data_IF_412825305197
#
_entry.id   IF_412825305197
#
_cell.length_a   1.000
_cell.length_b   1.000
_cell.length_c   1.000
_cell.angle_alpha   90.00
_cell.angle_beta   90.00
_cell.angle_gamma   90.00
#
_symmetry.space_group_name_H-M   'P 1'
#
loop_
_entity.id
_entity.type
_entity.pdbx_description
1 polymer ?
#
# COMPACT_ATOMS: atom_id res chain seq x y z
N UNK A 1 -22.62 -13.35 -33.34
CA UNK A 1 -22.88 -12.57 -32.13
C UNK A 1 -22.50 -10.69 -32.51
N UNK A 2 -23.56 -10.16 -32.04
CA UNK A 2 -23.35 -8.85 -32.58
C UNK A 2 -22.61 -8.05 -31.72
N UNK A 3 -21.66 -7.41 -32.91
CA UNK A 3 -20.29 -6.55 -32.26
C UNK A 3 -20.97 -5.46 -31.17
N UNK A 4 -19.98 -5.56 -30.37
CA UNK A 4 -20.56 -4.51 -29.14
C UNK A 4 -19.80 -3.37 -29.84
N UNK A 5 -20.09 -2.08 -29.82
CA UNK A 5 -19.59 -1.63 -30.61
C UNK A 5 -20.17 0.34 -29.92
N UNK A 6 -19.13 1.79 -30.19
CA UNK A 6 -19.38 3.05 -29.33
C UNK A 6 -20.87 3.23 -30.06
N UNK A 7 -21.58 3.85 -29.77
CA UNK A 7 -23.17 3.98 -29.02
C UNK A 7 -23.85 2.89 -29.37
N UNK A 8 -23.62 1.32 -28.67
CA UNK A 8 -24.76 0.27 -28.69
C UNK A 8 -25.25 0.21 -26.93
N UNK A 9 -25.99 0.00 -27.04
CA UNK A 9 -26.74 -0.18 -25.25
C UNK A 9 -26.11 -1.65 -25.05
N UNK A 10 -25.91 -1.86 -23.60
CA UNK A 10 -25.63 -3.05 -22.98
C UNK A 10 -26.08 -2.91 -21.73
N UNK A 11 -26.21 -4.18 -21.40
CA UNK A 11 -26.94 -3.80 -19.82
C UNK A 11 -25.70 -3.94 -18.76
N UNK A 12 -25.72 -3.32 -17.60
CA UNK A 12 -24.27 -3.45 -17.15
C UNK A 12 -24.82 -2.39 -15.27
N UNK A 13 -24.24 -2.94 -14.50
CA UNK A 13 -24.41 -1.78 -13.09
C UNK A 13 -23.65 -0.54 -13.37
N UNK A 14 -24.99 0.32 -12.68
CA UNK A 14 -24.91 1.80 -12.79
C UNK A 14 -24.09 1.73 -11.20
N UNK A 15 -23.10 2.15 -10.94
CA UNK A 15 -22.14 2.66 -9.94
C UNK A 15 -23.53 3.61 -9.12
N UNK A 16 -24.48 4.73 -9.49
CA UNK A 16 -25.12 6.04 -8.83
C UNK A 16 -26.69 4.87 -8.77
N UNK A 17 -27.21 4.81 -9.58
CA UNK A 17 -28.83 3.92 -9.51
C UNK A 17 -28.48 2.43 -8.64
N UNK A 18 -27.44 2.02 -8.67
CA UNK A 18 -27.05 0.66 -7.97
C UNK A 18 -27.94 -0.46 -7.96
N UNK A 19 -28.26 -0.21 -10.01
CA UNK A 19 -29.60 -1.23 -10.33
C UNK A 19 -28.48 -1.78 -11.08
N UNK A 20 -28.82 -2.91 -11.74
CA UNK A 20 -28.25 -3.31 -13.30
C UNK A 20 -29.37 -2.40 -14.54
N UNK A 21 -28.92 -1.59 -15.38
CA UNK A 21 -29.69 -0.70 -16.08
C UNK A 21 -29.05 -0.52 -17.74
N UNK A 22 -29.84 -0.04 -18.36
CA UNK A 22 -29.17 0.25 -20.21
C UNK A 22 -28.34 1.24 -20.05
N UNK A 23 -27.06 1.11 -20.15
CA UNK A 23 -26.17 2.19 -20.50
C UNK A 23 -25.67 1.81 -22.29
N UNK A 24 -25.22 3.29 -22.74
CA UNK A 24 -24.74 3.41 -23.81
C UNK A 24 -23.30 3.56 -24.10
N UNK A 25 -22.69 2.62 -24.23
CA UNK A 25 -20.85 2.51 -24.60
C UNK A 25 -20.63 4.09 -24.94
N UNK A 26 -19.92 4.53 -24.43
CA UNK A 26 -18.91 5.92 -25.04
C UNK A 26 -17.78 5.59 -25.49
N UNK A 27 -17.03 4.68 -24.88
CA UNK A 27 -15.49 4.52 -25.40
C UNK A 27 -15.41 3.05 -25.17
N UNK A 28 -14.46 2.43 -26.73
CA UNK A 28 -14.25 1.15 -25.76
C UNK A 28 -12.40 1.29 -25.91
N UNK A 29 -11.93 -0.01 -24.87
CA UNK A 29 -10.78 -0.37 -25.23
C UNK A 29 -10.07 -1.23 -26.29
N UNK A 30 -11.02 -2.36 -26.03
CA UNK A 30 -10.74 -3.42 -27.14
C UNK A 30 -12.24 -3.59 -28.10
N UNK A 31 -11.98 -4.23 -28.93
CA UNK A 31 -13.17 -4.39 -29.91
C UNK A 31 -14.20 -5.50 -29.22
N UNK A 32 -14.26 -5.78 -27.99
CA UNK A 32 -14.96 -6.48 -27.08
C UNK A 32 -15.23 -5.56 -25.52
N UNK A 33 -14.62 -5.15 -25.16
CA UNK A 33 -14.19 -4.12 -23.68
C UNK A 33 -14.49 -3.00 -24.15
N UNK A 34 -16.20 -2.56 -23.64
CA UNK A 34 -16.51 -0.75 -23.08
C UNK A 34 -15.75 -0.76 -22.34
N UNK A 35 -14.65 0.59 -22.30
CA UNK A 35 -14.07 1.57 -21.45
C UNK A 35 -14.87 2.25 -20.50
N UNK A 36 -15.81 3.05 -21.19
CA UNK A 36 -16.71 4.28 -20.65
C UNK A 36 -18.02 3.78 -21.09
N UNK A 37 -19.00 3.55 -20.15
CA UNK A 37 -20.44 3.71 -20.18
C UNK A 37 -20.98 4.39 -19.58
N UNK A 38 -22.10 5.00 -20.52
CA UNK A 38 -23.17 6.60 -19.95
C UNK A 38 -24.36 5.42 -19.54
N UNK A 39 -25.16 5.96 -18.11
CA UNK A 39 -26.47 5.28 -18.14
C UNK A 39 -27.02 5.94 -18.47
N UNK A 40 -28.20 4.90 -19.16
CA UNK A 40 -29.97 6.02 -19.78
C UNK A 40 -30.54 6.66 -19.16
N UNK A 41 -30.60 6.05 -17.58
CA UNK A 41 -31.28 6.50 -16.68
C UNK A 41 -30.69 8.08 -15.80
N UNK A 42 -29.86 7.81 -15.03
CA UNK A 42 -29.03 8.93 -14.19
C UNK A 42 -28.27 9.74 -15.52
N UNK A 43 -27.87 9.21 -16.85
CA UNK A 43 -27.41 10.16 -17.69
C UNK A 43 -25.38 10.31 -17.00
N UNK A 44 -24.99 9.69 -16.03
CA UNK A 44 -23.88 9.43 -15.59
C UNK A 44 -22.99 8.76 -16.54
N UNK A 45 -21.65 8.64 -16.72
CA UNK A 45 -20.65 8.60 -17.39
C UNK A 45 -19.99 7.97 -16.35
N UNK A 46 -19.59 6.04 -16.22
CA UNK A 46 -18.86 5.16 -15.44
C UNK A 46 -17.99 4.03 -16.09
N UNK A 47 -16.62 3.93 -15.27
CA UNK A 47 -15.94 2.47 -15.98
C UNK A 47 -16.99 1.66 -15.95
N UNK A 48 -16.88 0.71 -17.17
CA UNK A 48 -17.68 -0.55 -17.69
C UNK A 48 -17.29 -1.59 -16.19
N UNK A 49 -17.96 -1.84 -15.69
CA UNK A 49 -17.78 -2.89 -13.96
C UNK A 49 -18.25 -3.91 -14.62
N UNK A 50 -17.87 -4.71 -15.33
CA UNK A 50 -18.56 -6.37 -15.43
C UNK A 50 -18.03 -6.91 -14.17
N UNK A 51 -19.40 -7.22 -13.55
CA UNK A 51 -19.14 -8.52 -12.53
C UNK A 51 -18.86 -10.05 -13.79
N UNK A 52 -17.61 -10.17 -13.88
CA UNK A 52 -17.39 -11.22 -13.90
C UNK A 52 -17.33 -12.48 -13.39
N UNK A 53 -18.45 -13.23 -13.43
CA UNK A 53 -18.60 -14.70 -13.39
C UNK A 53 -17.30 -15.30 -13.37
N UNK A 54 -16.91 -16.29 -12.70
CA UNK A 54 -15.91 -17.02 -12.20
C UNK A 54 -15.35 -17.55 -13.90
N UNK A 55 -14.71 -17.24 -14.13
CA UNK A 55 -13.84 -18.22 -15.55
C UNK A 55 -12.37 -18.10 -15.51
N UNK A 56 -11.13 -18.96 -14.73
CA UNK A 56 -10.20 -19.17 -14.68
C UNK A 56 -9.45 -18.71 -15.85
N UNK A 57 -8.21 -17.78 -15.72
CA UNK A 57 -7.44 -18.03 -16.46
C UNK A 57 -6.60 -16.23 -16.42
N UNK A 58 -6.30 -16.31 -14.99
CA UNK A 58 -5.57 -14.92 -15.17
C UNK A 58 -3.83 -15.17 -15.25
N UNK A 59 -3.46 -15.09 -16.73
CA UNK A 59 -1.96 -14.32 -17.02
C UNK A 59 -2.32 -13.02 -17.00
N UNK A 60 -1.51 -11.88 -15.96
CA UNK A 60 -0.47 -11.20 -16.35
C UNK A 60 -0.23 -10.83 -15.26
N UNK A 61 1.29 -10.76 -15.39
CA UNK A 61 1.60 -9.89 -14.00
C UNK A 61 1.67 -8.72 -13.59
N UNK A 62 1.11 -8.76 -12.26
CA UNK A 62 2.04 -7.98 -11.43
C UNK A 62 1.65 -8.52 -10.15
N UNK A 63 3.44 -8.58 -9.67
CA UNK A 63 3.61 -9.37 -8.16
C UNK A 63 2.97 -8.89 -7.38
N UNK A 64 1.61 -9.03 -7.08
CA UNK A 64 1.05 -8.71 -6.13
C UNK A 64 1.63 -9.74 -4.55
N UNK A 65 2.79 -8.61 -3.84
CA UNK A 65 3.57 -8.91 -2.98
C UNK A 65 2.29 -9.69 -1.55
N UNK A 66 2.12 -10.55 -1.18
CA UNK A 66 1.22 -10.34 -0.19
C UNK A 66 1.13 -9.22 0.69
N UNK A 67 0.15 -8.63 0.98
CA UNK A 67 0.09 -7.48 2.14
C UNK A 67 0.68 -8.41 3.51
N UNK A 68 2.24 -8.11 3.62
CA UNK A 68 2.76 -8.00 4.85
C UNK A 68 1.91 -7.06 5.91
N UNK A 69 1.70 -7.43 6.99
CA UNK A 69 1.39 -6.35 7.59
C UNK A 69 2.31 -5.34 8.15
N UNK A 70 2.16 -4.14 8.48
CA UNK A 70 3.01 -3.31 8.82
C UNK A 70 4.15 -4.08 9.87
N UNK A 71 3.67 -4.83 10.97
CA UNK A 71 4.17 -5.48 11.34
C UNK A 71 5.40 -6.38 10.39
N UNK A 72 5.11 -7.42 9.59
CA UNK A 72 6.18 -8.24 8.83
C UNK A 72 7.03 -7.20 8.43
N UNK A 73 6.93 -6.06 7.75
CA UNK A 73 8.07 -5.05 7.18
C UNK A 73 8.65 -4.48 8.24
N UNK A 74 8.65 -4.11 9.37
CA UNK A 74 9.21 -4.04 11.03
C UNK A 74 10.04 -4.96 11.27
N UNK A 75 9.24 -6.51 11.18
CA UNK A 75 10.89 -7.46 11.46
C UNK A 75 11.31 -7.72 10.04
N UNK A 76 10.83 -7.19 8.73
CA UNK A 76 12.46 -7.21 8.21
C UNK A 76 13.19 -5.86 8.33
N UNK A 77 12.51 -5.22 8.48
CA UNK A 77 13.99 -3.97 8.52
C UNK A 77 14.77 -4.69 9.90
N UNK A 78 14.27 -4.95 11.12
CA UNK A 78 14.65 -5.16 12.57
C UNK A 78 15.39 -6.25 11.62
N UNK A 79 15.64 -7.57 11.52
CA UNK A 79 16.63 -8.40 10.71
C UNK A 79 17.79 -8.22 10.23
N UNK A 80 17.46 -6.95 9.24
CA UNK A 80 18.42 -5.98 7.92
C UNK A 80 19.52 -5.30 8.92
N UNK A 81 18.66 -4.74 9.82
CA UNK A 81 19.46 -4.34 11.03
C UNK A 81 20.36 -4.79 11.48
N UNK A 82 19.47 -5.99 12.44
CA UNK A 82 20.24 -6.82 12.87
C UNK A 82 21.26 -7.69 12.66
N UNK A 83 21.12 -7.99 11.18
CA UNK A 83 22.08 -8.90 10.26
C UNK A 83 23.44 -7.75 10.13
N UNK A 84 23.41 -6.58 10.20
CA UNK A 84 24.72 -5.64 10.32
C UNK A 84 25.31 -5.08 11.41
N UNK A 85 24.72 -5.61 13.01
CA UNK A 85 25.34 -5.41 14.04
C UNK A 85 27.04 -6.06 13.90
N UNK A 86 27.67 -5.04 13.68
CA UNK A 86 29.33 -5.35 13.59
C UNK A 86 29.85 -5.01 15.50
N UNK A 87 28.78 -4.12 15.85
CA UNK A 87 29.30 -3.10 17.51
C UNK A 87 28.11 -3.59 18.45
N UNK A 88 28.39 -3.63 19.39
CA UNK A 88 27.84 -3.69 20.41
C UNK A 88 26.91 -2.72 21.01
N UNK A 89 25.50 -3.15 21.10
CA UNK A 89 24.06 -2.16 21.45
C UNK A 89 24.63 -1.81 22.84
N UNK A 90 24.73 0.11 22.31
CA UNK A 90 25.16 1.38 23.54
C UNK A 90 24.00 1.27 24.38
N UNK A 91 24.28 1.27 26.20
CA UNK A 91 22.88 1.14 26.82
C UNK A 91 22.05 3.15 26.51
N UNK A 92 21.25 3.09 26.20
CA UNK A 92 20.20 4.48 26.04
C UNK A 92 20.66 5.45 27.27
N UNK A 93 21.23 6.69 26.80
CA UNK A 93 21.64 7.55 27.82
C UNK A 93 21.06 9.16 27.09
N UNK A 94 20.45 9.90 27.88
CA UNK A 94 19.65 10.95 27.64
C UNK A 94 20.89 12.00 26.82
N UNK A 95 22.01 12.06 27.64
CA UNK A 95 23.29 12.74 27.84
C UNK A 95 24.11 12.40 26.56
N UNK A 96 23.96 10.77 26.19
CA UNK A 96 24.94 10.50 24.85
C UNK A 96 23.66 11.09 24.15
N UNK A 97 25.17 11.33 22.75
CA UNK A 97 24.44 11.71 21.68
C UNK A 97 24.21 10.64 20.52
N UNK A 98 23.48 10.11 19.90
CA UNK A 98 23.48 9.01 19.09
C UNK A 98 23.22 9.44 17.49
N UNK A 99 23.95 8.89 16.90
CA UNK A 99 23.91 8.79 15.13
C UNK A 99 23.18 7.72 14.45
N UNK A 100 22.55 8.00 13.12
CA UNK A 100 21.77 7.97 12.14
C UNK A 100 22.85 5.88 11.93
N UNK A 101 21.97 5.32 12.30
CA UNK A 101 22.51 3.26 12.17
C UNK A 101 23.24 3.21 13.49
N UNK A 102 23.20 3.72 14.27
CA UNK A 102 23.89 3.44 15.83
C UNK A 102 22.75 2.09 16.35
N UNK A 103 23.46 1.22 17.30
CA UNK A 103 22.19 0.22 18.04
C UNK A 103 22.55 0.75 19.51
N UNK A 104 21.49 1.05 19.78
CA UNK A 104 20.91 1.64 21.07
C UNK A 104 19.93 0.48 21.89
N UNK A 105 20.45 0.03 23.07
CA UNK A 105 19.52 -0.60 24.00
C UNK A 105 18.65 0.30 25.28
N UNK A 106 17.86 0.16 24.98
CA UNK A 106 16.47 1.00 26.02
C UNK A 106 15.92 -0.26 27.13
N UNK A 107 15.57 0.16 28.26
CA UNK A 107 15.54 -0.52 29.38
C UNK A 107 14.11 -1.08 28.78
N UNK A 108 13.00 -0.47 28.36
CA UNK A 108 12.05 -0.38 28.59
C UNK A 108 11.53 -1.12 26.84
N UNK A 109 12.24 -0.75 25.49
CA UNK A 109 11.81 -1.16 24.58
C UNK A 109 12.99 -2.47 24.11
N UNK A 110 13.65 -2.61 24.58
CA UNK A 110 15.21 -3.78 24.22
C UNK A 110 16.18 -2.65 22.84
N UNK A 111 16.64 -3.69 22.27
CA UNK A 111 17.44 -3.06 21.49
C UNK A 111 16.79 -2.84 20.22
N UNK A 112 17.18 -1.26 19.55
CA UNK A 112 16.71 -0.83 18.53
C UNK A 112 18.03 -0.21 17.63
N UNK A 113 17.58 0.20 16.53
CA UNK A 113 18.57 1.15 15.38
C UNK A 113 17.87 2.52 14.90
N UNK A 114 18.77 3.36 15.13
CA UNK A 114 18.79 4.63 15.20
C UNK A 114 18.33 5.01 13.39
N UNK A 115 17.57 5.24 12.85
CA UNK A 115 16.73 5.16 11.17
C UNK A 115 17.21 6.90 11.15
N UNK A 116 16.42 7.97 11.46
CA UNK A 116 16.52 9.12 10.72
C UNK A 116 16.41 10.45 12.27
N UNK A 117 17.25 11.09 12.21
CA UNK A 117 17.42 12.36 13.01
C UNK A 117 16.56 13.20 12.17
N UNK A 118 15.39 13.30 13.51
CA UNK A 118 14.19 14.11 13.48
C UNK A 118 14.22 15.60 14.04
N UNK A 119 15.06 16.00 14.96
CA UNK A 119 15.52 17.60 15.32
C UNK A 119 16.71 17.13 15.86
N UNK A 120 17.39 18.48 16.76
CA UNK A 120 18.86 18.47 17.23
C UNK A 120 18.78 17.69 18.57
N UNK A 121 17.33 17.78 18.74
CA UNK A 121 17.22 16.59 20.44
C UNK A 121 16.54 15.39 20.14
N UNK A 122 16.31 15.36 18.76
CA UNK A 122 15.33 14.21 18.37
C UNK A 122 16.01 13.15 17.64
N UNK A 123 15.71 11.72 18.12
CA UNK A 123 15.81 10.61 16.75
C UNK A 123 14.72 9.84 16.97
N UNK A 124 14.75 9.30 15.67
CA UNK A 124 13.90 8.15 15.61
C UNK A 124 14.57 6.74 15.43
N UNK A 125 14.10 5.70 16.38
CA UNK A 125 14.51 4.91 16.54
C UNK A 125 13.24 3.61 16.43
N UNK A 126 14.14 2.46 15.40
CA UNK A 126 13.11 1.21 15.14
C UNK A 126 13.67 0.64 16.05
N UNK A 127 12.62 0.21 17.04
CA UNK A 127 12.77 -0.90 17.73
C UNK A 127 12.21 -2.63 17.15
N UNK A 128 12.31 -3.71 17.54
CA UNK A 128 12.19 -5.36 17.01
C UNK A 128 10.45 -4.98 16.77
N UNK A 129 9.28 -4.28 17.81
CA UNK A 129 8.01 -4.31 17.82
C UNK A 129 7.39 -3.06 17.17
N UNK A 130 8.17 -1.42 17.80
CA UNK A 130 7.37 -0.35 17.22
C UNK A 130 9.20 0.44 16.58
N UNK A 131 8.00 1.39 15.64
CA UNK A 131 9.21 2.63 15.77
C UNK A 131 8.94 3.89 16.82
N UNK A 132 9.85 4.15 17.34
CA UNK A 132 9.57 5.23 18.04
C UNK A 132 10.27 6.06 18.14
N UNK A 133 10.14 7.70 18.61
CA UNK A 133 10.69 8.68 18.87
C UNK A 133 11.70 8.97 20.61
N UNK A 134 12.72 9.45 19.77
CA UNK A 134 13.64 9.20 21.41
C UNK A 134 14.71 10.41 21.67
N UNK A 135 13.99 11.07 22.93
CA UNK A 135 15.46 12.25 23.04
C UNK A 135 16.77 11.99 23.24
N UNK A 136 17.56 12.43 22.63
CA UNK A 136 18.96 12.14 22.93
C UNK A 136 19.42 13.92 23.06
N UNK A 137 20.76 13.93 23.68
CA UNK A 137 21.46 15.55 23.71
C UNK A 137 20.92 16.32 24.87
N UNK A 138 20.02 15.72 25.83
CA UNK A 138 19.74 16.62 27.10
C UNK A 138 20.37 16.37 28.35
#
# INVERSE_FOLDING_TARGET
MSKLGVGKEIVTYCSKCKLELAHIIVAMRDEVTPYKVQCKTCKSTHAFKIKKAATATRKKSTTRKPRVSAEQKIMNLWDEAKSKQTEDAAPYSIRTKFEIGQFIDHPKFGEGVVDKHIDNNKIEVVFQKDIRVLIHNK
#
